data_IF_291193092522
#
_entry.id   IF_291193092522
#
_cell.length_a   1.000
_cell.length_b   1.000
_cell.length_c   1.000
_cell.angle_alpha   90.00
_cell.angle_beta   90.00
_cell.angle_gamma   90.00
#
_symmetry.space_group_name_H-M   'P 1'
#
loop_
_entity.id
_entity.type
_entity.pdbx_description
1 polymer ?
#
# COMPACT_ATOMS: atom_id res chain seq x y z
N UNK A 1 9.44 9.40 -12.34
CA UNK A 1 8.59 8.39 -12.05
C UNK A 1 7.87 9.39 -10.66
N UNK A 2 6.32 9.20 -10.42
CA UNK A 2 5.84 9.70 -10.05
C UNK A 2 5.39 8.49 -8.36
N UNK A 3 5.41 8.75 -7.47
CA UNK A 3 5.07 7.70 -6.45
C UNK A 3 4.64 8.97 -5.52
N UNK A 4 3.36 7.78 -5.32
CA UNK A 4 2.39 7.80 -3.53
C UNK A 4 2.69 6.92 -2.69
N UNK A 5 3.06 7.67 -1.70
CA UNK A 5 2.87 7.44 -0.87
C UNK A 5 1.52 7.28 0.24
N UNK A 6 1.16 5.96 0.96
CA UNK A 6 -0.28 6.15 1.51
C UNK A 6 0.20 4.91 2.86
N UNK A 7 0.29 5.70 4.08
CA UNK A 7 0.53 5.24 5.56
C UNK A 7 0.23 5.46 6.21
N UNK A 8 0.04 5.78 7.31
CA UNK A 8 -1.34 5.97 8.88
C UNK A 8 -0.17 6.72 9.62
N UNK A 9 1.03 7.11 9.54
CA UNK A 9 2.09 8.37 9.92
C UNK A 9 3.00 9.08 9.03
N UNK A 10 2.60 10.12 9.67
CA UNK A 10 3.96 11.19 8.59
C UNK A 10 5.06 10.73 8.96
N UNK A 11 5.40 10.50 10.43
CA UNK A 11 6.84 9.89 10.53
C UNK A 11 7.17 8.93 9.48
N UNK A 12 6.15 7.45 8.76
CA UNK A 12 6.62 6.64 8.02
C UNK A 12 6.49 7.11 7.06
N UNK A 13 5.54 8.28 6.18
CA UNK A 13 5.88 8.80 5.20
C UNK A 13 7.00 9.24 4.95
N UNK A 14 7.31 10.68 6.06
CA UNK A 14 8.78 11.35 5.74
C UNK A 14 10.14 10.12 5.33
N UNK A 15 9.81 9.09 6.53
CA UNK A 15 11.08 8.52 6.26
C UNK A 15 11.34 7.28 4.63
N UNK A 16 9.95 7.18 4.20
CA UNK A 16 9.64 6.41 2.98
C UNK A 16 10.24 7.47 2.10
N UNK A 17 9.70 8.22 2.10
CA UNK A 17 10.09 9.61 1.37
C UNK A 17 11.88 9.76 0.60
N UNK A 18 12.49 9.74 1.91
CA UNK A 18 13.75 9.94 1.94
C UNK A 18 14.41 8.82 1.75
N UNK A 19 14.36 7.54 1.80
CA UNK A 19 14.14 6.41 1.20
C UNK A 19 14.27 6.38 0.22
N UNK A 20 13.43 6.28 -0.51
CA UNK A 20 12.87 5.94 -1.55
C UNK A 20 13.84 7.27 -3.32
N UNK A 21 14.07 8.36 -2.56
CA UNK A 21 15.14 9.19 -3.59
C UNK A 21 16.26 8.63 -3.13
N UNK A 22 16.47 7.88 -2.06
CA UNK A 22 17.89 7.26 -2.27
C UNK A 22 17.91 5.95 -2.98
N UNK A 23 17.12 4.85 -2.92
CA UNK A 23 17.18 3.71 -3.78
C UNK A 23 16.91 3.81 -4.86
N UNK A 24 15.96 4.79 -5.33
CA UNK A 24 15.48 4.68 -6.81
C UNK A 24 16.58 6.53 -7.64
N UNK A 25 16.90 7.00 -6.61
CA UNK A 25 17.66 8.00 -6.97
C UNK A 25 17.73 9.25 -8.18
N UNK A 26 17.76 9.58 -9.45
CA UNK A 26 17.43 10.66 -10.07
C UNK A 26 16.24 9.93 -10.80
N UNK A 27 15.93 8.44 -10.65
CA UNK A 27 14.52 8.06 -11.56
C UNK A 27 13.01 9.02 -11.03
N UNK A 28 12.97 9.45 -9.29
CA UNK A 28 11.89 9.93 -8.75
C UNK A 28 11.76 11.82 -9.25
N UNK A 29 11.05 11.26 -10.06
CA UNK A 29 10.42 12.73 -10.20
C UNK A 29 9.50 13.64 -8.88
N UNK A 30 8.76 13.11 -8.58
CA UNK A 30 7.63 13.76 -7.23
C UNK A 30 7.38 12.45 -6.75
N UNK A 31 7.34 12.73 -5.24
CA UNK A 31 6.81 11.96 -4.23
C UNK A 31 5.40 12.29 -3.66
N UNK A 32 4.61 12.18 -3.37
CA UNK A 32 3.13 12.22 -3.04
C UNK A 32 2.91 11.93 -1.73
N UNK A 33 3.17 12.29 -0.61
CA UNK A 33 2.05 11.82 0.75
C UNK A 33 0.42 11.91 0.77
N UNK A 34 0.20 10.86 1.23
CA UNK A 34 -1.22 11.21 1.84
C UNK A 34 -1.48 10.10 3.33
N UNK A 35 -2.58 9.98 3.81
CA UNK A 35 -2.24 9.58 5.35
C UNK A 35 -3.86 8.64 5.46
N UNK A 36 -3.60 6.99 5.76
CA UNK A 36 -4.82 6.46 5.44
C UNK A 36 -5.54 6.97 6.83
N UNK A 37 -6.84 6.60 6.56
CA UNK A 37 -8.37 7.46 7.81
C UNK A 37 -8.45 8.53 7.38
N UNK A 38 -7.62 9.36 6.50
CA UNK A 38 -7.76 10.59 6.08
C UNK A 38 -7.82 11.14 4.44
N UNK A 39 -9.29 10.43 3.83
CA UNK A 39 -9.09 10.71 2.37
C UNK A 39 -9.24 12.24 1.38
N UNK A 40 -9.21 12.97 2.43
CA UNK A 40 -8.83 14.35 1.91
C UNK A 40 -7.22 15.03 1.39
N UNK A 41 -6.68 13.87 2.54
CA UNK A 41 -5.73 13.74 2.03
C UNK A 41 -4.77 13.32 0.34
N UNK A 42 -5.74 12.64 -0.20
CA UNK A 42 -5.68 11.79 -1.84
C UNK A 42 -5.27 13.66 -2.31
N UNK A 43 -5.22 13.83 -3.46
CA UNK A 43 -4.83 14.77 -4.08
C UNK A 43 -4.99 14.26 -5.93
N UNK A 44 -5.75 14.98 -6.28
CA UNK A 44 -6.20 13.92 -7.79
C UNK A 44 -4.56 14.15 -8.51
N UNK A 45 -3.29 14.98 -8.47
CA UNK A 45 -2.19 14.70 -9.24
C UNK A 45 -1.40 12.89 -8.56
N UNK A 46 -1.69 12.35 -7.76
CA UNK A 46 -1.28 10.95 -6.84
C UNK A 46 -2.21 9.92 -8.04
N UNK A 47 -3.22 9.94 -8.63
CA UNK A 47 -3.88 9.28 -9.78
C UNK A 47 -2.91 8.94 -10.96
N UNK A 48 -2.13 10.22 -11.13
CA UNK A 48 -1.07 9.97 -11.99
C UNK A 48 0.65 9.34 -11.94
N UNK A 49 0.25 8.42 -10.20
CA UNK A 49 1.50 8.02 -9.90
C UNK A 49 1.59 6.16 -10.52
N UNK A 50 3.00 6.19 -11.29
CA UNK A 50 3.49 5.47 -11.56
C UNK A 50 3.79 3.64 -10.26
N UNK A 51 4.16 4.35 -9.33
CA UNK A 51 4.27 3.23 -7.91
C UNK A 51 3.05 4.02 -6.86
N UNK A 52 2.44 2.82 -5.90
CA UNK A 52 1.95 3.40 -5.05
C UNK A 52 2.58 2.51 -4.06
N UNK A 53 3.04 3.25 -3.18
CA UNK A 53 3.61 2.38 -1.59
C UNK A 53 2.84 2.91 -0.50
N UNK A 54 1.77 1.46 -0.12
CA UNK A 54 0.93 1.66 1.11
C UNK A 54 0.68 0.97 2.08
N UNK A 55 0.26 1.06 2.89
CA UNK A 55 0.11 0.03 4.42
C UNK A 55 -1.35 -0.48 4.05
N UNK A 56 -1.20 -1.90 3.97
CA UNK A 56 -2.71 -2.41 3.50
C UNK A 56 -4.05 -2.28 4.24
N UNK A 57 -3.48 -1.86 6.09
CA UNK A 57 -4.37 -1.22 6.61
C UNK A 57 -4.08 -0.22 7.33
N UNK A 58 -5.20 0.17 7.94
CA UNK A 58 -5.34 1.56 8.68
C UNK A 58 -4.73 1.12 9.93
N UNK A 59 -3.73 2.18 10.27
CA UNK A 59 -3.15 1.71 11.58
C UNK A 59 -4.38 1.90 12.74
N UNK A 60 -4.95 2.86 12.87
CA UNK A 60 -6.47 3.00 13.62
C UNK A 60 -7.21 2.27 13.24
N UNK A 61 -7.43 1.73 12.67
CA UNK A 61 -8.70 0.30 12.89
C UNK A 61 -8.06 -0.73 11.47
N UNK A 62 -7.52 -1.52 12.27
CA UNK A 62 -6.44 -2.74 11.90
C UNK A 62 -7.19 -3.71 11.42
N UNK A 63 -8.97 -3.40 10.78
CA UNK A 63 -9.37 -4.56 10.34
C UNK A 63 -10.15 -3.78 9.24
N UNK A 64 -9.96 -2.55 8.84
CA UNK A 64 -9.63 -1.59 7.95
C UNK A 64 -9.23 -1.60 6.61
N UNK A 65 -9.07 -2.68 5.51
CA UNK A 65 -8.25 -2.39 4.24
C UNK A 65 -7.97 -1.44 3.69
N UNK A 66 -8.06 -0.13 4.11
CA UNK A 66 -7.54 0.83 3.64
C UNK A 66 -7.08 1.32 2.34
N UNK A 67 -6.03 1.03 2.64
CA UNK A 67 -4.68 1.38 1.38
C UNK A 67 -4.80 0.29 0.60
N UNK A 68 -4.64 -1.20 1.23
CA UNK A 68 -5.56 -2.18 0.45
C UNK A 68 -6.55 -2.33 -0.89
N UNK A 69 -7.52 -1.79 -0.55
CA UNK A 69 -8.41 -0.90 -1.49
C UNK A 69 -7.99 0.43 -2.40
N UNK A 70 -7.43 0.74 -1.84
CA UNK A 70 -7.35 2.28 -2.80
C UNK A 70 -6.16 1.72 -3.47
N UNK A 71 -5.28 0.92 -3.15
CA UNK A 71 -4.37 0.93 -4.38
C UNK A 71 -4.79 -0.10 -5.02
N UNK A 72 -5.55 -0.95 -5.09
CA UNK A 72 -6.24 -2.06 -5.74
C UNK A 72 -7.14 -1.09 -7.10
N UNK A 73 -7.82 -0.12 -6.78
CA UNK A 73 -8.17 0.79 -7.95
C UNK A 73 -7.15 1.43 -9.11
N UNK A 74 -6.29 0.84 -8.94
CA UNK A 74 -5.29 0.97 -9.60
C UNK A 74 -4.28 -0.02 -10.35
N UNK A 75 -4.98 -1.13 -9.97
CA UNK A 75 -4.69 -2.85 -10.98
C UNK A 75 -4.65 -2.30 -12.12
N UNK A 76 -3.38 -2.67 -13.05
CA UNK A 76 -3.28 -3.19 -13.91
C UNK A 76 -2.34 -1.70 -14.71
N UNK A 77 -2.60 -0.55 -14.10
CA UNK A 77 -2.88 0.62 -14.50
C UNK A 77 -1.00 1.13 -13.74
N UNK A 78 -1.00 0.88 -12.47
CA UNK A 78 0.45 1.61 -11.65
C UNK A 78 0.71 0.22 -10.87
N UNK A 79 2.29 0.19 -10.79
CA UNK A 79 2.79 -0.83 -9.58
C UNK A 79 2.29 -0.11 -8.28
N UNK A 80 2.26 -1.22 -7.25
CA UNK A 80 1.95 -1.48 -5.71
C UNK A 80 3.23 -2.14 -5.26
N UNK A 81 3.01 -1.59 -4.04
CA UNK A 81 3.98 -2.47 -2.84
C UNK A 81 3.25 -2.04 -1.44
N UNK A 82 2.76 -3.19 -1.28
CA UNK A 82 1.50 -2.96 -0.02
C UNK A 82 2.69 -3.67 1.32
N UNK A 83 2.30 -3.18 2.22
CA UNK A 83 3.03 -3.47 3.73
C UNK A 83 1.98 -3.94 5.04
N UNK A 84 2.74 -4.69 4.72
CA UNK A 84 1.53 -5.92 5.93
C UNK A 84 2.42 -5.86 7.37
N UNK A 85 2.10 -4.41 8.65
CA UNK A 85 2.73 -4.45 9.59
C UNK A 85 2.14 -4.65 10.55
N UNK A 86 1.37 -5.06 10.54
CA UNK A 86 0.04 -5.97 11.70
C UNK A 86 -0.45 -7.01 11.43
N UNK A 87 -0.63 -7.92 12.42
CA UNK A 87 -1.88 -8.69 12.24
C UNK A 87 -2.38 -9.79 11.42
N UNK A 88 -0.75 -9.90 10.59
CA UNK A 88 -0.92 -11.30 9.57
C UNK A 88 -0.64 -12.45 10.07
N UNK A 89 -1.88 -13.20 9.61
CA UNK A 89 -2.28 -14.98 9.52
C UNK A 89 -1.23 -15.46 9.47
N UNK A 90 -0.86 -16.40 10.73
CA UNK A 90 0.15 -17.10 10.61
C UNK A 90 0.88 -17.92 9.27
N UNK A 91 -0.14 -18.61 8.11
CA UNK A 91 -0.02 -19.01 7.25
C UNK A 91 0.28 -18.05 5.89
N UNK A 92 0.02 -16.92 6.39
CA UNK A 92 0.06 -15.78 5.19
C UNK A 92 1.76 -15.68 4.91
N UNK A 93 1.97 -15.72 3.32
CA UNK A 93 3.15 -15.46 2.64
C UNK A 93 4.23 -14.49 3.09
N UNK A 94 5.09 -14.36 3.65
CA UNK A 94 6.18 -13.24 4.24
C UNK A 94 6.54 -12.26 3.29
N UNK A 95 6.50 -12.56 1.63
CA UNK A 95 6.54 -11.85 0.75
C UNK A 95 5.67 -11.70 -0.11
N UNK A 96 5.28 -11.70 -1.59
CA UNK A 96 4.95 -11.96 -2.78
C UNK A 96 4.98 -11.05 -3.64
N UNK A 97 4.45 -10.84 -4.90
CA UNK A 97 4.93 -9.80 -6.00
C UNK A 97 5.13 -8.75 -5.82
N UNK A 98 4.28 -8.36 -5.13
CA UNK A 98 3.63 -6.70 -4.82
C UNK A 98 3.07 -6.41 -3.65
N UNK A 99 3.74 -7.17 -2.49
CA UNK A 99 3.89 -6.91 -0.89
C UNK A 99 4.93 -7.54 -0.24
N UNK A 100 4.62 -7.15 1.07
CA UNK A 100 5.82 -7.10 2.24
C UNK A 100 5.07 -7.54 3.01
N UNK A 101 5.33 -8.75 4.31
CA UNK A 101 4.95 -8.81 5.78
C UNK A 101 6.02 -7.97 6.11
N UNK A 102 5.87 -6.67 7.20
CA UNK A 102 6.97 -6.94 8.16
C UNK A 102 6.44 -7.40 9.98
N UNK A 103 7.35 -7.11 10.06
CA UNK A 103 9.17 -7.57 9.86
C UNK A 103 9.61 -8.95 9.08
N UNK A 104 9.97 -8.57 8.11
CA UNK A 104 10.90 -9.68 7.29
C UNK A 104 12.16 -9.51 6.79
N UNK A 105 12.84 -11.08 6.69
CA UNK A 105 14.24 -10.71 6.19
C UNK A 105 14.24 -10.35 4.75
N UNK A 106 13.54 -10.01 3.85
CA UNK A 106 13.98 -9.13 3.28
C UNK A 106 13.48 -7.70 3.00
N UNK A 107 15.17 -6.99 1.97
CA UNK A 107 15.46 -5.88 2.44
C UNK A 107 14.57 -5.26 1.76
N UNK A 108 13.59 -4.17 2.22
CA UNK A 108 12.98 -3.38 1.74
C UNK A 108 13.64 -2.52 0.53
N UNK A 109 14.66 -2.27 0.04
CA UNK A 109 15.63 -2.29 -1.07
C UNK A 109 15.35 -3.14 -2.21
N UNK A 110 15.12 -4.18 -2.23
CA UNK A 110 15.55 -5.64 -2.91
C UNK A 110 14.05 -5.71 -3.26
N UNK A 111 12.86 -5.54 -2.17
CA UNK A 111 11.28 -5.34 -2.40
C UNK A 111 11.10 -4.49 -3.50
N UNK A 112 11.82 -3.53 -3.56
CA UNK A 112 11.22 -1.94 -4.39
C UNK A 112 11.74 -2.54 -5.80
N UNK A 113 13.05 -2.60 -5.44
CA UNK A 113 13.62 -2.93 -7.44
C UNK A 113 12.69 -3.81 -8.20
N UNK A 114 12.37 -5.06 -7.11
CA UNK A 114 11.58 -5.76 -7.91
C UNK A 114 10.07 -5.67 -8.24
N UNK A 115 9.87 -4.90 -7.40
CA UNK A 115 8.28 -4.56 -7.81
C UNK A 115 8.36 -3.36 -9.04
N UNK A 116 9.39 -2.24 -8.55
CA UNK A 116 9.30 -1.58 -10.01
C UNK A 116 9.73 -1.94 -11.25
N UNK A 117 10.63 -3.22 -11.46
CA UNK A 117 10.76 -4.13 -12.60
C UNK A 117 9.97 -5.09 -12.83
N UNK A 118 8.50 -5.27 -12.12
CA UNK A 118 7.60 -5.66 -12.38
C UNK A 118 6.83 -5.31 -13.41
N UNK A 119 5.59 -6.02 -13.71
CA UNK A 119 4.25 -5.70 -14.16
C UNK A 119 3.47 -5.06 -13.45
N UNK A 120 2.35 -4.50 -13.86
CA UNK A 120 1.64 -3.90 -12.99
C UNK A 120 0.80 -4.78 -12.31
N UNK A 121 0.56 -5.25 -10.53
CA UNK A 121 -0.46 -6.07 -10.40
C UNK A 121 -1.89 -6.07 -11.06
N UNK A 122 -1.93 -6.85 -12.17
CA UNK A 122 -3.57 -7.41 -12.21
C UNK A 122 -5.05 -6.83 -10.96
N UNK A 123 -5.66 -6.84 -11.13
CA UNK A 123 -7.27 -7.23 -10.68
C UNK A 123 -6.65 -8.78 -10.14
N UNK A 124 -6.73 -9.67 -11.11
CA UNK A 124 -6.79 -11.30 -10.70
C UNK A 124 -5.57 -11.69 -9.22
N UNK A 125 -4.34 -10.74 -9.62
CA UNK A 125 -3.38 -10.84 -8.19
C UNK A 125 -3.92 -10.19 -7.11
N UNK A 126 -4.48 -9.05 -7.29
CA UNK A 126 -5.20 -8.53 -5.86
C UNK A 126 -6.43 -9.85 -5.31
N UNK A 127 -7.39 -10.06 -6.45
CA UNK A 127 -8.12 -11.13 -5.93
C UNK A 127 -7.55 -12.64 -5.17
N UNK A 128 -6.14 -12.51 -5.89
CA UNK A 128 -5.56 -14.33 -5.13
C UNK A 128 -5.07 -13.63 -3.85
N UNK A 129 -4.69 -12.80 -3.15
CA UNK A 129 -4.86 -11.79 -2.35
C UNK A 129 -5.38 -12.18 -1.39
N UNK A 130 -6.41 -11.79 -1.54
CA UNK A 130 -8.03 -11.55 -0.96
C UNK A 130 -8.27 -13.18 -0.48
N UNK A 131 -8.03 -14.39 -1.31
CA UNK A 131 -8.42 -15.55 -1.43
C UNK A 131 -7.82 -16.25 0.12
N UNK A 132 -6.01 -15.58 0.05
CA UNK A 132 -4.93 -15.76 1.19
C UNK A 132 -5.36 -15.24 2.27
N UNK A 133 -6.06 -13.62 2.08
CA UNK A 133 -6.62 -13.14 3.46
C UNK A 133 -7.93 -12.58 3.22
N UNK A 134 -9.28 -12.94 3.31
CA UNK A 134 -10.43 -12.44 3.48
C UNK A 134 -10.72 -11.08 4.00
N UNK A 135 -10.36 -10.74 5.13
CA UNK A 135 -10.39 -9.62 5.54
C UNK A 135 -9.92 -8.61 4.40
N UNK A 136 -9.24 -9.07 3.69
CA UNK A 136 -9.28 -7.61 2.92
C UNK A 136 -10.06 -7.11 1.47
N UNK A 137 -10.87 -8.05 1.82
CA UNK A 137 -12.65 -7.41 1.35
C UNK A 137 -13.47 -6.79 2.00
N UNK A 138 -12.79 -6.74 2.98
CA UNK A 138 -13.65 -5.83 4.04
C UNK A 138 -13.82 -4.26 3.56
N UNK A 139 -15.05 -3.79 3.28
CA UNK A 139 -15.72 -2.35 3.10
C UNK A 139 -15.07 -1.49 4.72
N UNK A 140 -15.54 -0.61 4.19
CA UNK A 140 -15.82 0.55 5.37
C UNK A 140 -16.55 -0.24 6.31
N UNK A 141 -16.71 -0.16 7.71
CA UNK A 141 -17.39 -0.99 8.92
C UNK A 141 -18.55 0.40 8.84
N UNK A 142 -19.58 0.83 8.14
CA UNK A 142 -20.79 1.10 8.61
C UNK A 142 -20.65 1.56 10.21
N UNK A 143 -20.47 2.66 10.21
CA UNK A 143 -20.72 3.18 11.82
C UNK A 143 -21.88 2.90 11.98
N UNK A 144 -22.62 1.71 12.33
CA UNK A 144 -24.02 2.16 13.07
C UNK A 144 -25.03 3.11 13.55
N UNK A 145 -24.89 4.09 12.62
CA UNK A 145 -26.06 5.08 13.41
C UNK A 145 -26.93 3.73 13.94
N UNK A 146 -27.17 3.94 14.69
CA UNK A 146 -27.88 3.46 15.65
C UNK A 146 -28.29 4.69 16.86
N UNK A 147 -29.80 4.69 16.21
CA UNK A 147 -30.75 5.86 17.13
C UNK A 147 -30.49 7.41 16.95
N UNK A 148 -32.20 7.60 16.83
CA UNK A 148 -32.95 8.55 17.02
C UNK A 148 -33.90 8.89 15.97
#
# INVERSE_FOLDING_TARGET
>A
MNITILTGSDELNFSLDRYLRFVLGGKVKQIFTARLGEPESLQFEMLSSHLWIAEAFNPEDIENPEGFRTVKKFAGKARALLLFVSLVPQNFPRAGQFWLTLPCPTALYDKIKEVVDSPCPTLNDYQHLETLWPLLKGGPSRHHHGHG
#
